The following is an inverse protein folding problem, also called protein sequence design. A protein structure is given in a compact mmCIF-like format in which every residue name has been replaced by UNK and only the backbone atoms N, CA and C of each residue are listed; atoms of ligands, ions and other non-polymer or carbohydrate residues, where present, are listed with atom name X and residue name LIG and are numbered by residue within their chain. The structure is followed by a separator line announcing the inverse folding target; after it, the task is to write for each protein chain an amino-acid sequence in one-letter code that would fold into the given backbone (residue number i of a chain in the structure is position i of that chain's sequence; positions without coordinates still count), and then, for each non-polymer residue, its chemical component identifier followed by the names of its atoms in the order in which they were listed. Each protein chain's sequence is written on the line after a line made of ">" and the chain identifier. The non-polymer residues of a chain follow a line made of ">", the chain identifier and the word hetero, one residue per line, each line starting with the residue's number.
data_IF_445634204779
#
_entry.id   IF_445634204779
#
_cell.length_a   1.000
_cell.length_b   1.000
_cell.length_c   1.000
_cell.angle_alpha   90.00
_cell.angle_beta   90.00
_cell.angle_gamma   90.00
#
_symmetry.space_group_name_H-M   'P 1'
#
loop_
_entity.id
_entity.type
_entity.pdbx_description
1 polymer ?
#
# COMPACT_ATOMS: atom_id res chain seq x y z
N UNK A 1 0.25 36.85 -13.62
CA UNK A 1 -0.88 36.47 -12.49
C UNK A 1 -0.63 35.22 -12.08
N UNK A 2 -0.12 34.81 -10.75
CA UNK A 2 0.47 33.79 -10.13
C UNK A 2 -0.66 32.53 -9.62
N UNK A 3 -1.01 32.05 -10.65
CA UNK A 3 -2.46 31.51 -10.81
C UNK A 3 -2.70 30.47 -9.59
N UNK A 4 -2.04 30.04 -8.31
CA UNK A 4 -2.05 29.37 -7.37
C UNK A 4 -1.40 29.54 -5.83
N UNK A 5 -1.93 30.66 -5.49
CA UNK A 5 -1.29 31.46 -4.18
C UNK A 5 -1.91 30.12 -2.68
N UNK A 6 -3.20 29.20 -3.72
CA UNK A 6 -3.64 28.18 -2.92
C UNK A 6 -2.75 27.17 -2.12
N UNK A 7 -1.41 26.99 -3.17
CA UNK A 7 -0.50 25.78 -2.51
C UNK A 7 0.22 26.48 -1.57
N UNK A 8 0.84 28.26 -2.10
CA UNK A 8 1.55 28.74 -0.86
C UNK A 8 1.19 28.56 0.33
N UNK A 9 -0.15 28.62 0.45
CA UNK A 9 -0.80 28.54 1.78
C UNK A 9 -0.44 27.34 2.55
N UNK A 10 -0.47 25.96 1.60
CA UNK A 10 -0.43 24.77 2.28
C UNK A 10 1.22 24.81 2.46
N UNK A 11 2.36 25.52 2.45
CA UNK A 11 3.85 25.53 2.69
C UNK A 11 3.54 25.89 4.22
N UNK A 12 2.62 26.91 4.71
CA UNK A 12 2.64 27.36 5.68
C UNK A 12 1.78 26.39 6.87
N UNK A 13 1.10 25.89 6.07
CA UNK A 13 0.03 25.07 7.26
C UNK A 13 -0.06 23.74 7.75
N UNK A 14 0.60 23.80 9.21
CA UNK A 14 1.55 22.68 9.85
C UNK A 14 0.53 21.18 9.75
N UNK A 15 -0.90 21.87 9.78
CA UNK A 15 -1.21 20.35 9.51
C UNK A 15 -1.52 19.70 8.36
N UNK A 16 -2.03 20.22 7.14
CA UNK A 16 -2.12 19.85 5.94
C UNK A 16 -0.84 18.97 5.43
N UNK A 17 0.37 19.51 6.07
CA UNK A 17 1.70 19.34 5.54
C UNK A 17 1.92 17.86 5.69
N UNK A 18 1.69 17.43 7.11
CA UNK A 18 1.80 16.36 7.97
C UNK A 18 1.24 15.21 7.08
N UNK A 19 -0.01 15.59 6.24
CA UNK A 19 -0.91 14.31 5.85
C UNK A 19 -0.93 15.13 4.71
N UNK A 20 -1.13 14.71 3.92
CA UNK A 20 -0.67 14.56 2.14
C UNK A 20 -0.99 13.75 1.20
N UNK A 21 -2.34 14.36 0.45
CA UNK A 21 -2.78 13.30 -0.61
C UNK A 21 -3.01 14.13 -1.89
N UNK A 22 -2.10 13.48 -2.92
CA UNK A 22 -2.09 13.84 -3.98
C UNK A 22 -3.38 12.79 -4.89
N UNK A 23 -4.49 12.91 -4.48
CA UNK A 23 -5.13 12.17 -5.34
C UNK A 23 -6.65 13.59 -5.56
N UNK A 24 -7.15 13.44 -6.70
CA UNK A 24 -8.07 14.41 -6.61
C UNK A 24 -9.69 13.29 -6.71
N UNK A 25 -10.40 14.10 -4.65
CA UNK A 25 -11.80 12.92 -4.65
C UNK A 25 -12.69 13.66 -5.50
N UNK A 26 -13.72 12.40 -6.00
CA UNK A 26 -14.49 12.61 -6.95
C UNK A 26 -16.43 12.30 -5.62
N UNK A 27 -16.77 13.10 -5.09
CA UNK A 27 -17.98 12.90 -4.14
C UNK A 27 -18.97 12.21 -4.52
N UNK A 28 -19.22 12.54 -5.68
CA UNK A 28 -20.32 11.69 -6.69
C UNK A 28 -20.16 10.24 -6.97
N UNK A 29 -19.15 9.83 -6.88
CA UNK A 29 -18.70 7.95 -7.11
C UNK A 29 -17.88 7.38 -5.92
N UNK A 30 -17.83 8.26 -5.00
CA UNK A 30 -16.78 8.11 -4.19
C UNK A 30 -15.49 7.81 -5.03
N UNK A 31 -15.42 8.29 -5.92
CA UNK A 31 -13.85 7.88 -6.27
C UNK A 31 -12.34 8.99 -6.42
N UNK A 32 -11.76 8.32 -7.08
CA UNK A 32 -9.89 9.00 -6.47
C UNK A 32 -9.73 9.15 -8.20
N UNK A 33 -9.03 10.15 -8.26
CA UNK A 33 -8.42 10.54 -9.60
C UNK A 33 -7.10 10.98 -9.38
N UNK A 34 -6.26 10.72 -10.61
CA UNK A 34 -4.89 11.32 -10.54
C UNK A 34 -4.76 13.03 -10.88
N UNK A 35 -3.98 13.67 -9.99
CA UNK A 35 -3.75 15.26 -10.45
C UNK A 35 -2.94 14.97 -11.54
N UNK A 36 -3.39 16.15 -12.32
CA UNK A 36 -2.50 16.47 -13.76
C UNK A 36 -1.23 16.42 -13.49
N UNK A 37 -0.56 15.92 -14.44
CA UNK A 37 0.68 16.01 -14.71
C UNK A 37 1.97 17.64 -14.33
N UNK A 38 0.86 18.60 -14.95
CA UNK A 38 1.51 19.76 -15.14
C UNK A 38 1.62 20.81 -13.35
N UNK A 39 0.69 20.33 -12.60
CA UNK A 39 0.10 20.29 -11.45
C UNK A 39 1.50 19.74 -10.46
N UNK A 40 1.21 18.54 -10.47
CA UNK A 40 2.34 17.10 -10.08
C UNK A 40 4.16 18.11 -9.89
N UNK A 41 4.18 18.06 -11.32
CA UNK A 41 5.44 18.80 -11.74
C UNK A 41 5.69 19.87 -10.97
N UNK A 42 5.18 20.93 -10.86
CA UNK A 42 5.13 22.25 -10.17
C UNK A 42 5.75 21.90 -8.74
N UNK A 43 4.82 20.51 -8.33
CA UNK A 43 4.31 20.68 -6.87
C UNK A 43 5.70 19.65 -6.37
N UNK A 44 6.58 18.97 -7.38
CA UNK A 44 7.67 18.56 -6.56
C UNK A 44 9.05 18.98 -7.27
N UNK A 45 8.51 20.33 -8.39
CA UNK A 45 10.12 21.09 -8.46
C UNK A 45 10.20 22.14 -7.18
N UNK A 46 8.71 22.75 -6.82
CA UNK A 46 9.07 23.86 -5.79
C UNK A 46 8.40 24.18 -4.58
N UNK A 47 7.59 23.35 -4.14
CA UNK A 47 7.17 22.52 -3.08
C UNK A 47 7.71 21.58 -2.53
N UNK A 48 7.52 20.48 -2.75
CA UNK A 48 7.94 19.44 -2.05
C UNK A 48 9.22 19.86 -1.75
N UNK A 49 10.38 20.46 -2.06
CA UNK A 49 11.74 20.16 -1.51
C UNK A 49 11.47 21.34 -0.06
N UNK A 50 10.38 21.40 -0.07
CA UNK A 50 10.54 22.85 1.45
C UNK A 50 10.01 22.13 2.28
N UNK A 51 8.82 20.85 2.22
CA UNK A 51 8.14 20.57 3.09
C UNK A 51 8.18 18.73 3.06
N UNK A 52 8.64 18.48 2.44
CA UNK A 52 9.25 17.18 2.43
C UNK A 52 9.53 16.07 3.74
N UNK A 53 11.12 16.79 4.55
CA UNK A 53 11.14 16.73 6.09
C UNK A 53 9.89 16.71 6.69
N UNK A 54 8.53 17.25 6.29
CA UNK A 54 7.50 17.66 7.76
C UNK A 54 6.24 16.62 7.15
N UNK A 55 6.12 15.75 6.07
CA UNK A 55 5.59 14.73 5.51
C UNK A 55 5.54 13.69 6.53
N UNK A 56 4.26 13.09 6.88
CA UNK A 56 4.35 12.01 7.73
C UNK A 56 3.31 11.18 6.62
N UNK A 57 2.61 11.39 6.34
CA UNK A 57 1.56 10.46 5.60
C UNK A 57 1.32 10.95 4.20
N UNK A 58 1.71 9.73 3.16
CA UNK A 58 1.30 10.31 1.50
C UNK A 58 1.56 9.17 0.70
N UNK A 59 -0.28 10.35 0.18
CA UNK A 59 -0.88 8.98 -0.57
C UNK A 59 -0.72 9.64 -2.29
N UNK A 60 -0.27 8.41 -3.10
CA UNK A 60 0.01 8.52 -4.46
C UNK A 60 -0.44 7.68 -5.44
N UNK A 61 -0.99 8.33 -6.47
CA UNK A 61 -1.52 7.64 -7.64
C UNK A 61 -0.37 6.98 -8.64
N UNK A 62 -0.63 6.24 -9.32
CA UNK A 62 0.04 5.25 -10.08
C UNK A 62 0.97 6.32 -10.76
N UNK A 63 0.40 7.53 -11.50
CA UNK A 63 1.52 8.54 -12.27
C UNK A 63 2.18 9.42 -11.65
N UNK A 64 2.07 9.26 -10.23
CA UNK A 64 3.17 10.57 -8.96
C UNK A 64 4.07 9.48 -8.80
N UNK A 65 4.07 8.60 -8.39
CA UNK A 65 4.78 7.63 -7.74
C UNK A 65 6.32 8.35 -8.29
N UNK A 66 6.98 7.84 -9.24
CA UNK A 66 7.99 7.61 -9.45
C UNK A 66 8.18 9.05 -9.11
N UNK A 67 7.69 10.81 -9.49
CA UNK A 67 7.98 11.91 -9.79
C UNK A 67 8.27 11.88 -8.49
N UNK A 68 7.08 11.76 -7.15
CA UNK A 68 7.00 12.25 -5.89
C UNK A 68 8.07 11.60 -5.22
N UNK A 69 8.28 10.43 -5.43
CA UNK A 69 8.96 9.58 -4.48
C UNK A 69 10.95 10.04 -4.67
N UNK A 70 11.09 10.21 -6.16
CA UNK A 70 12.29 10.84 -6.29
C UNK A 70 12.77 12.53 -5.67
N UNK A 71 11.41 13.13 -6.17
CA UNK A 71 11.57 14.55 -5.97
C UNK A 71 12.11 15.28 -4.61
N UNK A 72 12.26 14.50 -3.46
CA UNK A 72 12.69 14.94 -2.14
C UNK A 72 13.56 13.66 -1.34
N UNK A 73 14.15 14.01 -0.57
CA UNK A 73 14.17 12.99 1.13
C UNK A 73 12.89 13.28 2.41
N UNK A 74 12.26 12.36 2.51
CA UNK A 74 11.10 12.71 3.30
C UNK A 74 11.37 12.07 4.70
N UNK A 75 12.19 12.32 5.64
CA UNK A 75 12.97 12.25 6.72
C UNK A 75 11.93 11.55 7.80
N UNK A 76 10.63 12.17 7.97
CA UNK A 76 9.98 11.29 8.64
C UNK A 76 8.50 11.14 8.28
N UNK A 77 8.60 10.86 6.92
CA UNK A 77 7.38 9.81 5.84
C UNK A 77 7.13 8.23 7.36
N UNK A 78 6.19 7.89 7.62
CA UNK A 78 5.96 6.80 8.34
C UNK A 78 4.61 5.57 7.59
N UNK A 79 3.94 6.84 7.17
CA UNK A 79 2.85 5.96 6.09
C UNK A 79 2.60 6.40 4.46
N UNK A 80 2.16 5.33 3.63
CA UNK A 80 2.66 5.89 2.51
C UNK A 80 1.31 5.11 1.71
N UNK A 81 0.43 5.67 1.43
CA UNK A 81 -0.54 5.03 0.63
C UNK A 81 -0.54 4.98 -1.12
N UNK A 82 -0.45 4.19 -1.58
CA UNK A 82 -0.54 3.40 -3.21
C UNK A 82 -1.75 3.34 -3.72
N UNK A 83 -2.43 4.22 -4.52
CA UNK A 83 -3.98 4.32 -4.81
C UNK A 83 -3.48 3.86 -6.46
N UNK A 84 -4.17 2.82 -7.25
CA UNK A 84 -4.80 2.77 -8.27
C UNK A 84 -3.54 2.15 -9.28
N UNK A 85 -2.52 1.15 -8.32
CA UNK A 85 -1.19 0.71 -8.69
C UNK A 85 -1.51 -0.49 -9.48
N UNK A 86 -0.71 -0.54 -10.74
CA UNK A 86 -0.31 -1.65 -11.61
C UNK A 86 0.44 -2.44 -10.81
N UNK A 87 0.28 -3.84 -10.85
CA UNK A 87 0.91 -4.60 -10.68
C UNK A 87 2.57 -4.61 -10.75
N UNK A 88 2.80 -4.06 -11.82
CA UNK A 88 4.13 -4.13 -12.41
C UNK A 88 4.81 -2.73 -12.00
N UNK A 89 4.07 -1.93 -12.03
CA UNK A 89 4.85 -0.31 -11.30
C UNK A 89 4.93 -0.59 -9.65
N UNK A 90 3.85 -1.21 -8.97
CA UNK A 90 4.33 -1.89 -7.74
C UNK A 90 5.69 -2.97 -7.35
N UNK A 91 5.50 -3.55 -8.11
CA UNK A 91 6.98 -4.76 -8.42
C UNK A 91 7.95 -3.81 -8.87
N UNK A 92 7.92 -2.34 -9.94
CA UNK A 92 9.14 -1.98 -9.96
C UNK A 92 9.72 -0.92 -9.13
N UNK A 93 8.63 -0.39 -7.95
CA UNK A 93 8.88 0.05 -7.45
C UNK A 93 10.03 -0.46 -5.57
N UNK A 94 9.61 -1.64 -5.69
CA UNK A 94 9.67 -2.78 -4.99
C UNK A 94 11.11 -3.43 -4.81
N UNK A 95 11.36 -3.70 -6.04
CA UNK A 95 12.62 -3.83 -6.68
C UNK A 95 13.59 -2.50 -6.97
N UNK A 96 13.12 -1.45 -6.93
CA UNK A 96 14.32 -0.33 -6.93
C UNK A 96 14.92 0.14 -5.97
N UNK A 97 16.45 -0.20 -6.03
CA UNK A 97 17.44 0.05 -4.88
C UNK A 97 17.59 1.25 -5.27
N UNK A 98 17.38 2.33 -5.45
CA UNK A 98 17.92 4.20 -5.58
C UNK A 98 17.87 4.62 -3.88
N UNK A 99 18.64 5.20 -3.74
CA UNK A 99 19.00 5.70 -2.14
C UNK A 99 17.56 6.47 -1.66
N UNK A 100 17.28 7.25 -2.42
CA UNK A 100 15.24 7.56 -1.59
C UNK A 100 14.46 6.36 -1.59
N UNK A 101 14.42 5.75 -2.80
CA UNK A 101 13.69 4.55 -2.43
C UNK A 101 14.09 3.86 -1.30
N UNK A 102 14.97 3.35 -1.37
CA UNK A 102 15.56 2.52 0.33
C UNK A 102 15.53 2.80 1.62
N UNK A 103 15.27 4.16 1.52
CA UNK A 103 15.62 4.98 2.37
C UNK A 103 14.03 5.05 3.08
N UNK A 104 13.11 5.33 1.70
CA UNK A 104 11.32 5.12 2.43
C UNK A 104 10.85 4.03 2.62
N UNK A 105 11.66 2.88 2.01
CA UNK A 105 11.57 1.60 2.40
C UNK A 105 12.12 0.88 3.87
N UNK A 106 12.78 1.51 4.28
CA UNK A 106 12.92 1.47 5.89
C UNK A 106 12.89 2.43 6.40
N UNK A 107 11.73 3.42 6.86
CA UNK A 107 11.50 4.29 7.23
C UNK A 107 9.74 3.84 7.56
N UNK A 108 9.09 3.21 6.18
CA UNK A 108 7.69 2.82 6.44
C UNK A 108 7.55 1.83 7.76
N UNK A 109 6.21 2.86 8.81
CA UNK A 109 5.47 1.45 9.47
C UNK A 109 4.15 1.21 9.29
N UNK A 110 3.39 2.07 7.89
CA UNK A 110 2.27 1.60 7.38
C UNK A 110 2.40 1.59 5.94
N UNK A 111 1.83 1.05 5.48
CA UNK A 111 1.98 1.20 3.83
C UNK A 111 0.12 0.71 3.94
N UNK A 112 -0.32 1.02 2.78
CA UNK A 112 -1.69 0.48 1.97
C UNK A 112 -1.48 0.47 0.43
N UNK A 113 -1.49 -0.20 0.22
CA UNK A 113 -1.66 -0.36 -1.18
C UNK A 113 -3.33 -1.05 -2.00
N UNK A 114 -3.75 -0.37 -2.83
CA UNK A 114 -4.69 -0.37 -3.83
C UNK A 114 -3.98 -0.81 -5.27
N UNK A 115 -4.02 -2.10 -5.29
CA UNK A 115 -3.94 -2.43 -6.53
C UNK A 115 -5.09 -2.99 -7.70
N UNK A 116 -4.49 -2.42 -9.45
CA UNK A 116 -5.55 -2.40 -9.94
C UNK A 116 -5.12 -3.13 -11.18
N UNK A 117 -6.58 -3.91 -11.81
CA UNK A 117 -6.39 -5.05 -12.91
C UNK A 117 -6.11 -4.47 -14.28
N UNK A 118 -5.46 -3.83 -14.82
CA UNK A 118 -5.37 -3.56 -16.18
C UNK A 118 -5.29 -4.53 -17.52
N UNK A 119 -4.39 -5.91 -17.03
CA UNK A 119 -3.91 -6.63 -18.59
C UNK A 119 -3.88 -8.07 -18.58
N UNK A 120 -3.73 -9.10 -17.34
CA UNK A 120 -3.55 -10.77 -17.79
C UNK A 120 -3.63 -11.53 -16.51
N UNK A 121 -5.38 -11.74 -15.64
CA UNK A 121 -6.02 -12.93 -15.28
C UNK A 121 -5.28 -13.57 -14.71
N UNK A 122 -4.58 -14.34 -15.68
CA UNK A 122 -3.86 -15.82 -15.46
C UNK A 122 -2.47 -15.32 -14.94
N UNK A 123 -1.90 -14.61 -14.36
CA UNK A 123 -0.70 -14.18 -13.83
C UNK A 123 -0.19 -13.64 -12.78
N UNK A 124 -1.71 -13.03 -12.39
CA UNK A 124 -2.16 -12.27 -10.97
C UNK A 124 -1.27 -12.80 -9.42
N UNK A 125 -1.88 -14.60 -9.47
CA UNK A 125 -1.67 -15.29 -7.77
C UNK A 125 -0.44 -14.93 -8.23
N UNK A 126 0.30 -15.17 -8.68
CA UNK A 126 2.57 -15.28 -8.72
C UNK A 126 2.46 -14.36 -8.82
N UNK A 127 2.36 -13.12 -9.07
CA UNK A 127 2.80 -11.74 -9.16
C UNK A 127 2.45 -11.14 -7.72
N UNK A 128 1.22 -11.38 -7.27
CA UNK A 128 0.51 -10.53 -5.71
C UNK A 128 1.98 -11.35 -5.05
N UNK A 129 1.99 -12.74 -5.09
CA UNK A 129 2.55 -13.60 -3.55
C UNK A 129 4.17 -12.97 -3.80
N UNK A 130 4.75 -12.60 -4.99
CA UNK A 130 6.26 -11.79 -5.03
C UNK A 130 5.96 -10.45 -4.20
N UNK A 131 5.13 -9.57 -4.65
CA UNK A 131 5.04 -8.66 -4.21
C UNK A 131 5.01 -8.49 -2.55
N UNK A 132 4.48 -9.38 -2.14
CA UNK A 132 3.89 -9.66 -0.33
C UNK A 132 5.26 -9.84 -0.24
N UNK A 133 5.77 -11.04 -0.75
CA UNK A 133 7.68 -11.13 -0.32
C UNK A 133 8.44 -10.43 -0.81
N UNK A 134 8.72 -9.36 -1.61
CA UNK A 134 9.08 -8.43 -1.47
C UNK A 134 8.93 -6.95 -0.38
N UNK A 135 7.56 -6.37 -0.34
CA UNK A 135 7.17 -6.00 1.14
C UNK A 135 8.08 -6.57 1.91
N UNK A 136 7.30 -7.84 2.64
CA UNK A 136 7.75 -8.18 3.67
C UNK A 136 9.53 -7.89 4.10
N UNK A 137 10.35 -8.40 2.25
CA UNK A 137 11.83 -8.13 2.62
C UNK A 137 12.73 -6.70 2.63
N UNK A 138 12.14 -5.88 1.90
CA UNK A 138 12.54 -4.59 1.83
C UNK A 138 11.66 -3.38 3.14
N UNK A 139 10.87 -3.86 3.49
CA UNK A 139 9.60 -3.03 4.51
C UNK A 139 10.10 -3.65 5.90
N UNK A 140 11.66 -3.44 6.50
CA UNK A 140 11.85 -3.96 7.71
C UNK A 140 11.37 -3.55 9.25
N UNK A 141 11.09 -2.10 8.72
CA UNK A 141 10.25 -1.32 9.83
C UNK A 141 8.75 -1.59 9.82
N UNK A 142 8.21 -1.98 8.92
CA UNK A 142 6.69 -2.65 8.70
C UNK A 142 5.54 -2.88 10.06
N UNK A 143 4.50 -2.03 10.22
CA UNK A 143 3.77 -2.82 11.52
C UNK A 143 2.77 -2.95 11.50
N UNK A 144 1.83 -1.84 10.17
CA UNK A 144 0.72 -2.17 9.57
C UNK A 144 0.73 -2.17 8.26
N UNK A 145 0.46 -3.30 7.08
CA UNK A 145 -0.26 -3.65 5.82
C UNK A 145 -1.52 -3.54 5.52
N UNK A 146 -2.34 -2.93 4.81
CA UNK A 146 -3.75 -3.03 3.84
C UNK A 146 -3.20 -3.09 2.85
N UNK A 147 -3.75 -4.17 1.74
CA UNK A 147 -3.31 -4.38 0.19
C UNK A 147 -4.89 -5.13 0.06
N UNK A 148 -6.04 -4.08 -0.71
CA UNK A 148 -6.96 -4.02 -1.42
C UNK A 148 -6.74 -4.59 -3.10
N UNK A 149 -6.52 -6.08 -2.94
CA UNK A 149 -6.76 -5.64 -4.94
C UNK A 149 -8.29 -5.55 -5.75
N UNK A 150 -8.41 -4.98 -6.53
CA UNK A 150 -9.72 -4.75 -7.51
C UNK A 150 -10.11 -6.05 -7.32
N UNK A 151 -9.61 -7.01 -7.85
CA UNK A 151 -10.44 -8.52 -8.54
C UNK A 151 -9.12 -9.84 -8.09
N UNK A 152 -8.75 -10.37 -7.23
CA UNK A 152 -7.69 -11.58 -7.44
C UNK A 152 -8.36 -12.98 -7.53
N UNK A 153 -7.99 -13.73 -8.60
CA UNK A 153 -7.93 -15.02 -8.30
C UNK A 153 -6.25 -15.59 -8.15
N UNK A 154 -6.16 -16.09 -6.36
CA UNK A 154 -5.00 -16.89 -5.94
C UNK A 154 -5.16 -18.30 -6.56
N UNK A 155 -4.89 -18.24 -8.30
CA UNK A 155 -4.45 -19.44 -8.97
C UNK A 155 -3.51 -20.31 -8.08
N UNK A 156 -4.03 -21.58 -7.64
CA UNK A 156 -3.87 -22.83 -7.10
C UNK A 156 -2.26 -22.35 -6.04
N UNK A 157 -2.03 -21.20 -5.36
CA UNK A 157 -0.90 -21.04 -4.65
C UNK A 157 0.24 -21.47 -4.08
N UNK A 158 -0.03 -23.31 -4.12
CA UNK A 158 0.34 -24.09 -3.63
C UNK A 158 1.95 -24.01 -4.44
N UNK A 159 2.19 -23.54 -5.51
CA UNK A 159 3.36 -24.27 -6.18
C UNK A 159 4.35 -22.84 -5.71
N UNK A 160 4.37 -21.28 -5.60
CA UNK A 160 4.93 -20.98 -5.05
C UNK A 160 5.76 -20.27 -3.64
N UNK A 161 4.84 -20.64 -2.97
CA UNK A 161 4.75 -20.83 -1.34
C UNK A 161 5.76 -21.49 -0.78
N UNK A 162 5.84 -22.77 -1.43
CA UNK A 162 7.27 -23.98 -0.72
C UNK A 162 8.61 -22.86 -1.00
N UNK A 163 8.77 -21.37 -1.53
CA UNK A 163 9.95 -20.90 -1.60
C UNK A 163 10.37 -19.79 -1.10
N UNK A 164 10.64 -20.12 0.10
CA UNK A 164 11.14 -18.81 1.02
C UNK A 164 10.37 -17.85 2.21
N UNK A 165 10.55 -18.47 3.20
CA UNK A 165 9.92 -18.41 4.30
C UNK A 165 10.98 -17.27 4.56
N UNK A 166 9.97 -15.69 4.48
CA UNK A 166 10.16 -14.94 5.44
C UNK A 166 9.48 -14.56 5.94
N UNK A 167 9.99 -14.46 7.48
CA UNK A 167 9.33 -13.93 8.42
C UNK A 167 9.21 -12.43 8.58
N UNK A 168 8.46 -12.07 8.57
CA UNK A 168 7.60 -10.76 9.20
C UNK A 168 7.89 -10.29 10.17
N UNK A 169 8.28 -10.26 11.06
CA UNK A 169 8.49 -9.96 12.71
C UNK A 169 7.97 -8.77 13.04
N UNK A 170 8.04 -8.04 12.50
CA UNK A 170 7.30 -6.23 12.87
C UNK A 170 5.99 -6.20 12.29
N UNK A 171 5.45 -7.14 11.40
CA UNK A 171 3.63 -6.87 11.45
C UNK A 171 2.93 -7.08 12.56
N UNK A 172 2.38 -6.36 13.10
CA UNK A 172 1.48 -6.04 13.67
C UNK A 172 -0.40 -6.38 13.23
N UNK A 173 -0.26 -5.72 12.24
CA UNK A 173 -1.90 -5.69 11.88
C UNK A 173 -1.40 -5.66 9.95
N UNK A 174 -2.60 -6.71 9.74
CA UNK A 174 -2.65 -6.78 8.48
C UNK A 174 -4.15 -7.11 7.84
N UNK A 175 -4.12 -6.03 6.64
CA UNK A 175 -5.69 -6.55 6.30
C UNK A 175 -5.39 -6.54 4.70
N UNK A 176 -6.02 -7.49 4.24
CA UNK A 176 -6.57 -8.66 3.19
C UNK A 176 -7.31 -8.32 2.97
N UNK A 177 -7.84 -7.81 1.65
CA UNK A 177 -8.99 -8.44 0.62
C UNK A 177 -8.19 -9.51 0.00
N UNK A 178 -9.25 -10.78 -0.01
CA UNK A 178 -9.35 -11.98 -0.84
C UNK A 178 -10.27 -12.30 -1.45
N UNK A 179 -9.97 -13.22 -2.04
CA UNK A 179 -11.31 -14.23 -3.24
C UNK A 179 -11.61 -15.47 -2.57
N UNK A 180 -10.33 -15.87 -2.24
CA UNK A 180 -10.76 -17.49 -1.60
C UNK A 180 -9.81 -17.60 -0.33
N UNK A 181 -10.74 -18.40 1.23
CA UNK A 181 -10.15 -18.70 2.15
C UNK A 181 -8.86 -19.55 1.91
N UNK A 182 -8.46 -20.06 1.27
CA UNK A 182 -7.14 -20.80 1.13
C UNK A 182 -5.91 -20.09 0.88
N UNK A 183 -6.17 -18.86 0.39
CA UNK A 183 -5.34 -17.94 0.30
C UNK A 183 -4.84 -17.23 1.64
N UNK A 184 -5.41 -17.05 2.29
CA UNK A 184 -5.09 -16.46 3.22
C UNK A 184 -4.46 -17.42 4.24
N UNK A 185 -4.92 -18.94 4.44
CA UNK A 185 -3.93 -19.75 5.03
C UNK A 185 -2.68 -20.02 4.19
N UNK A 186 -2.19 -19.60 3.26
CA UNK A 186 -0.89 -19.43 2.42
C UNK A 186 -0.40 -17.94 2.99
N UNK A 187 -1.61 -16.87 2.60
CA UNK A 187 -0.29 -16.12 3.71
C UNK A 187 0.00 -15.96 4.95
N UNK A 188 -0.91 -16.63 6.35
CA UNK A 188 -0.92 -16.62 7.15
C UNK A 188 0.19 -17.92 8.04
N UNK A 189 0.97 -18.35 6.79
CA UNK A 189 1.63 -19.95 6.93
C UNK A 189 2.81 -19.80 7.87
N UNK A 190 2.69 -20.09 9.36
CA UNK A 190 3.50 -19.16 10.32
C UNK A 190 4.57 -17.68 10.13
N UNK A 191 4.44 -17.33 9.44
CA UNK A 191 5.08 -15.88 9.00
C UNK A 191 5.05 -14.45 9.88
N UNK A 192 4.06 -14.72 10.82
CA UNK A 192 3.84 -13.57 11.77
C UNK A 192 3.34 -13.69 13.12
N UNK A 193 4.41 -13.88 13.94
CA UNK A 193 4.82 -14.10 15.19
C UNK A 193 3.97 -13.08 15.98
N UNK A 194 4.15 -12.03 15.43
CA UNK A 194 4.14 -10.64 16.39
C UNK A 194 2.75 -10.04 15.64
N UNK A 195 1.73 -10.76 14.76
CA UNK A 195 0.72 -10.50 13.94
C UNK A 195 -0.42 -10.38 15.16
N UNK A 196 -1.16 -9.27 15.87
CA UNK A 196 -2.50 -9.04 16.49
C UNK A 196 -3.27 -8.34 16.15
N UNK A 197 -3.15 -8.33 14.83
CA UNK A 197 -5.09 -7.75 14.13
C UNK A 197 -4.66 -8.55 12.62
N UNK A 198 -5.91 -9.23 12.72
CA UNK A 198 -5.87 -9.81 10.97
C UNK A 198 -7.45 -9.19 10.75
N UNK A 199 -7.52 -8.52 9.46
CA UNK A 199 -8.53 -7.73 8.75
C UNK A 199 -8.79 -8.55 7.53
N UNK A 200 -9.49 -9.66 6.93
CA UNK A 200 -9.74 -10.37 6.06
C UNK A 200 -10.70 -9.81 5.51
N UNK A 201 -11.31 -9.53 4.06
CA UNK A 201 -12.27 -9.23 3.60
C UNK A 201 -12.30 -9.65 2.26
N UNK A 202 -13.64 -10.77 1.48
CA UNK A 202 -13.77 -11.38 0.71
C UNK A 202 -14.95 -11.00 -0.52
N UNK A 203 -14.45 -10.58 -1.49
CA UNK A 203 -14.78 -9.70 -2.77
C UNK A 203 -16.06 -10.56 -2.95
N UNK A 204 -16.45 -11.68 -2.54
CA UNK A 204 -17.37 -12.14 -3.47
C UNK A 204 -18.37 -13.31 -2.23
N UNK A 205 -18.07 -13.00 -1.01
CA UNK A 205 -18.26 -13.67 -0.07
C UNK A 205 -19.02 -13.09 1.15
N UNK A 206 -20.29 -12.36 1.60
CA UNK A 206 -21.23 -12.05 2.25
C UNK A 206 -20.91 -12.84 3.04
N UNK A 207 -19.89 -13.12 4.30
CA UNK A 207 -20.73 -13.99 5.54
C UNK A 207 -21.10 -13.37 6.38
N UNK A 208 -23.26 -13.49 6.67
CA UNK A 208 -23.72 -13.19 7.81
C UNK A 208 -23.55 -14.34 8.54
N UNK A 209 -22.23 -14.03 9.76
CA UNK A 209 -22.49 -14.77 10.72
C UNK A 209 -23.23 -14.50 11.95
N UNK A 210 -24.75 -15.23 11.84
CA UNK A 210 -25.76 -15.14 12.91
C UNK A 210 -25.15 -15.93 13.99
N UNK A 211 -24.78 -15.40 14.98
CA UNK A 211 -24.19 -16.34 16.16
C UNK A 211 -24.98 -17.18 16.84
N UNK A 212 -24.40 -18.59 16.16
CA UNK A 212 -25.01 -19.63 16.58
C UNK A 212 -24.67 -19.99 17.84
N UNK A 213 -24.76 -19.70 19.09
CA UNK A 213 -24.38 -20.08 20.21
C UNK A 213 -24.32 -22.11 19.95
N UNK A 214 -23.04 -22.73 19.93
CA UNK A 214 -22.20 -23.44 20.58
C UNK A 214 -21.25 -23.54 20.37
N UNK A 215 -19.91 -23.93 21.22
CA UNK A 215 -18.96 -24.31 21.03
C UNK A 215 -17.76 -24.03 20.46
N UNK A 216 -17.24 -23.66 21.74
CA UNK A 216 -15.47 -23.28 21.79
C UNK A 216 -14.62 -24.36 21.05
N UNK A 217 -14.34 -24.42 19.67
CA UNK A 217 -13.03 -25.21 19.01
C UNK A 217 -11.64 -24.35 19.21
N UNK A 218 -10.98 -24.61 20.36
CA UNK A 218 -9.56 -24.40 19.89
C UNK A 218 -8.97 -25.29 18.77
N UNK A 219 -7.85 -24.93 17.67
CA UNK A 219 -7.65 -25.14 17.17
C UNK A 219 -5.88 -24.52 17.76
N UNK A 220 -5.43 -26.13 18.11
CA UNK A 220 -3.86 -26.08 18.80
C UNK A 220 -3.63 -26.04 17.66
#
# INVERSE_FOLDING_TARGET
>A
MDVNQRFDRIVHDTVFIRDLCLLEYCPIDDSTFPLSDTIIDRFCSKILPQIGHKIKTLFLSRTSIERVLHATNYSNLNHLGLCDIEYKVAKSLFDDESPLIHMFKNQISSLFINLSDEDDLLSMGALTSIIFIEIFNKCTNLRCLKINPSLFDFGTVNDFMTYRTTICSTLLELHVTLTHMQDCLCILDGRFDQLRILYITFHHICFEFSETKHNVGYFY
#
